data_IF_808046391710
#
_entry.id   IF_808046391710
#
_cell.length_a   1.000
_cell.length_b   1.000
_cell.length_c   1.000
_cell.angle_alpha   90.00
_cell.angle_beta   90.00
_cell.angle_gamma   90.00
#
_symmetry.space_group_name_H-M   'P 1'
#
loop_
_entity.id
_entity.type
_entity.pdbx_description
1 polymer ?
#
# COMPACT_ATOMS: atom_id res chain seq x y z
N UNK A 1 -26.68 13.16 1.36
CA UNK A 1 -25.42 13.87 0.94
C UNK A 1 -24.31 13.31 2.18
N UNK A 2 -23.67 12.14 1.71
CA UNK A 2 -22.80 11.65 3.24
C UNK A 2 -21.93 12.35 3.21
N UNK A 3 -20.91 13.40 3.69
CA UNK A 3 -19.63 13.75 4.24
C UNK A 3 -19.25 12.64 5.35
N UNK A 4 -18.41 11.58 4.75
CA UNK A 4 -17.64 11.12 5.70
C UNK A 4 -16.22 11.28 4.81
N UNK A 5 -15.80 12.28 5.22
CA UNK A 5 -14.05 12.41 4.96
C UNK A 5 -13.65 11.52 6.03
N UNK A 6 -13.44 10.37 6.21
CA UNK A 6 -12.90 9.36 7.10
C UNK A 6 -11.76 9.64 6.78
N UNK A 7 -10.70 10.86 7.62
CA UNK A 7 -9.18 10.76 7.71
C UNK A 7 -8.88 9.42 8.30
N UNK A 8 -8.32 9.01 7.09
CA UNK A 8 -7.67 7.52 7.40
C UNK A 8 -6.15 7.91 8.26
N UNK A 9 -6.56 8.36 9.86
CA UNK A 9 -5.31 8.06 10.66
C UNK A 9 -4.51 6.63 10.96
N UNK A 10 -3.24 6.91 10.77
CA UNK A 10 -2.61 6.09 11.43
C UNK A 10 -1.76 6.22 12.40
N UNK A 11 -1.78 5.14 13.25
CA UNK A 11 -1.37 4.87 14.57
C UNK A 11 0.44 5.14 14.27
N UNK A 12 1.40 5.40 15.25
CA UNK A 12 2.83 5.76 15.31
C UNK A 12 3.78 4.86 14.88
N UNK A 13 3.17 3.65 14.57
CA UNK A 13 4.06 2.54 14.34
C UNK A 13 3.44 2.10 12.66
N UNK A 14 2.06 2.51 12.49
CA UNK A 14 1.23 2.02 11.10
C UNK A 14 2.31 3.30 10.14
N UNK A 15 2.60 4.49 10.75
CA UNK A 15 2.42 5.98 10.08
C UNK A 15 4.39 5.65 9.55
N UNK A 16 4.80 5.32 10.88
CA UNK A 16 6.30 4.57 10.65
C UNK A 16 7.19 3.76 9.19
N UNK A 17 5.74 2.46 9.60
CA UNK A 17 5.90 1.74 8.38
C UNK A 17 5.66 2.50 6.97
N UNK A 18 4.90 3.41 7.24
CA UNK A 18 4.02 4.28 5.62
C UNK A 18 5.52 5.12 5.14
N UNK A 19 5.79 5.84 6.25
CA UNK A 19 7.05 6.28 6.15
C UNK A 19 8.33 5.77 5.26
N UNK A 20 8.58 4.28 5.68
CA UNK A 20 9.28 3.74 5.07
C UNK A 20 9.67 3.33 4.21
N UNK A 21 8.03 2.88 3.75
CA UNK A 21 7.32 2.54 2.72
C UNK A 21 7.27 3.60 1.05
N UNK A 22 7.45 4.87 1.96
CA UNK A 22 7.35 6.04 0.76
C UNK A 22 8.68 6.29 0.26
N UNK A 23 9.57 5.72 0.98
CA UNK A 23 11.22 7.09 0.89
C UNK A 23 11.32 5.50 -0.50
N UNK A 24 11.17 4.36 -0.19
CA UNK A 24 11.65 3.34 -1.10
C UNK A 24 10.36 3.90 -2.50
N UNK A 25 9.28 3.85 -2.79
CA UNK A 25 8.72 4.56 -3.67
C UNK A 25 9.31 5.63 -4.26
N UNK A 26 9.47 6.51 -3.36
CA UNK A 26 9.78 7.87 -4.06
C UNK A 26 11.56 7.84 -4.58
N UNK A 27 11.81 6.73 -4.30
CA UNK A 27 13.58 6.53 -5.49
C UNK A 27 13.34 6.00 -6.47
N UNK A 28 13.00 5.78 -7.09
CA UNK A 28 12.14 4.50 -8.06
C UNK A 28 11.61 5.77 -9.43
N UNK A 29 12.27 5.31 -10.37
CA UNK A 29 11.99 6.38 -11.43
C UNK A 29 11.57 5.51 -12.86
N UNK A 30 11.50 4.01 -12.59
CA UNK A 30 10.86 3.46 -13.87
C UNK A 30 9.48 2.85 -13.82
N UNK A 31 8.54 2.79 -14.23
CA UNK A 31 7.23 2.86 -13.52
C UNK A 31 7.24 1.48 -13.68
N UNK A 32 7.73 0.17 -14.35
CA UNK A 32 7.96 -1.45 -14.39
C UNK A 32 8.39 -1.93 -13.22
N UNK A 33 9.59 -1.35 -12.36
CA UNK A 33 10.03 -1.08 -11.08
C UNK A 33 9.77 -0.67 -9.83
N UNK A 34 8.21 0.35 -10.49
CA UNK A 34 7.47 0.93 -9.19
C UNK A 34 6.54 0.18 -9.53
N UNK A 35 6.02 -0.94 -10.30
CA UNK A 35 4.71 -1.73 -10.41
C UNK A 35 5.40 -2.98 -9.30
N UNK A 36 6.33 -2.91 -9.52
CA UNK A 36 7.07 -4.70 -8.86
C UNK A 36 7.25 -4.02 -7.20
N UNK A 37 8.06 -2.93 -7.29
CA UNK A 37 8.12 -2.37 -5.30
C UNK A 37 6.46 -2.40 -4.88
N UNK A 38 6.00 -1.79 -5.51
CA UNK A 38 4.72 -1.33 -4.83
C UNK A 38 4.08 -3.11 -4.93
N UNK A 39 3.86 -4.44 -5.73
CA UNK A 39 3.12 -5.55 -5.87
C UNK A 39 3.84 -6.47 -4.70
N UNK A 40 5.28 -5.92 -4.14
CA UNK A 40 6.18 -6.53 -3.11
C UNK A 40 5.53 -5.69 -1.86
N UNK A 41 5.65 -4.81 -1.75
CA UNK A 41 4.81 -4.25 -0.41
C UNK A 41 3.73 -4.29 -0.36
N UNK A 42 2.58 -4.76 -1.30
CA UNK A 42 1.15 -5.38 -1.30
C UNK A 42 1.25 -6.79 -0.49
N UNK A 43 2.43 -7.64 -0.61
CA UNK A 43 2.60 -8.93 -0.46
C UNK A 43 2.97 -8.74 0.90
N UNK A 44 3.72 -7.99 1.40
CA UNK A 44 4.79 -8.28 2.84
C UNK A 44 3.57 -7.02 3.52
N UNK A 45 2.76 -6.52 3.24
CA UNK A 45 1.51 -6.16 4.01
C UNK A 45 0.71 -7.08 4.29
N UNK A 46 0.26 -8.35 3.38
CA UNK A 46 -0.69 -9.06 3.48
C UNK A 46 -0.11 -10.65 3.74
N UNK A 47 0.47 -11.05 3.86
CA UNK A 47 1.57 -11.54 4.16
C UNK A 47 0.23 -13.37 4.60
N UNK A 48 -0.37 -13.07 5.02
CA UNK A 48 -0.95 -13.99 6.22
C UNK A 48 -2.05 -14.30 5.02
N UNK A 49 -2.39 -15.61 5.72
CA UNK A 49 -3.56 -16.31 4.76
C UNK A 49 -4.90 -16.06 4.84
N UNK A 50 -5.22 -15.20 6.07
CA UNK A 50 -6.71 -14.73 6.18
C UNK A 50 -6.39 -12.96 5.06
N UNK A 51 -5.36 -13.39 4.46
CA UNK A 51 -5.73 -11.54 3.94
C UNK A 51 -5.51 -12.33 2.15
N UNK A 52 -5.46 -13.52 1.34
CA UNK A 52 -5.42 -13.77 0.68
C UNK A 52 -6.58 -13.08 -0.54
N UNK A 53 -7.36 -13.32 -0.15
CA UNK A 53 -8.40 -12.16 -1.07
C UNK A 53 -8.38 -11.01 -1.18
N UNK A 54 -7.91 -10.36 -0.33
CA UNK A 54 -7.87 -8.68 -0.31
C UNK A 54 -6.39 -8.45 -0.75
N UNK A 55 -5.69 -9.37 -0.80
CA UNK A 55 -4.39 -9.17 -1.81
C UNK A 55 -4.67 -9.55 -2.59
N UNK A 56 -5.18 -10.63 -3.09
CA UNK A 56 -5.47 -10.89 -5.00
C UNK A 56 -5.77 -9.34 -5.57
N UNK A 57 -7.25 -9.64 -5.07
CA UNK A 57 -7.78 -8.08 -5.30
C UNK A 57 -6.71 -6.87 -5.97
N UNK A 58 -5.94 -6.25 -4.61
CA UNK A 58 -5.34 -5.45 -5.08
C UNK A 58 -4.03 -5.33 -5.55
N UNK A 59 -3.95 -6.51 -5.55
CA UNK A 59 -2.29 -6.61 -6.39
C UNK A 59 -2.96 -6.57 -8.44
N UNK A 60 -4.53 -7.19 -8.47
CA UNK A 60 -5.37 -6.81 -9.81
C UNK A 60 -5.11 -5.84 -9.79
N UNK A 61 -5.88 -4.54 -9.13
CA UNK A 61 -5.74 -3.55 -9.15
C UNK A 61 -4.70 -2.41 -9.42
N UNK A 62 -3.78 -2.85 -8.71
CA UNK A 62 -2.39 -2.10 -8.87
C UNK A 62 -1.66 -2.28 -10.06
N UNK A 63 -1.63 -4.19 -10.31
CA UNK A 63 -1.68 -4.29 -12.09
C UNK A 63 -2.30 -3.19 -12.81
N UNK A 64 -3.39 -3.17 -12.85
CA UNK A 64 -4.36 -2.87 -13.89
C UNK A 64 -4.12 -1.27 -13.94
N UNK A 65 -4.03 -0.74 -12.92
CA UNK A 65 -3.38 1.18 -12.63
C UNK A 65 -2.44 1.17 -13.15
N UNK A 66 -0.99 0.90 -12.86
CA UNK A 66 0.20 0.76 -14.07
C UNK A 66 -0.04 0.49 -15.00
N UNK A 67 -0.01 -0.73 -15.63
CA UNK A 67 -0.10 -1.09 -17.28
C UNK A 67 -0.88 0.34 -18.09
N UNK A 68 -2.38 0.48 -17.28
CA UNK A 68 -2.60 1.71 -17.91
C UNK A 68 -1.84 2.76 -18.51
N UNK A 69 -1.69 3.46 -16.64
CA UNK A 69 -0.74 4.51 -16.87
C UNK A 69 0.70 4.46 -18.04
N UNK A 70 1.34 2.87 -18.02
CA UNK A 70 2.53 3.25 -18.50
C UNK A 70 2.25 2.88 -20.15
N UNK A 71 1.25 2.71 -20.18
CA UNK A 71 0.47 2.55 -21.79
C UNK A 71 0.13 3.04 -22.75
N UNK A 72 -0.03 4.31 -21.69
CA UNK A 72 -1.16 5.80 -21.97
C UNK A 72 0.05 6.87 -22.68
N UNK A 73 -0.02 6.84 -24.18
CA UNK A 73 1.41 7.21 -25.06
C UNK A 73 1.43 8.86 -24.60
N UNK A 74 -0.24 9.68 -24.21
CA UNK A 74 -0.70 10.62 -24.43
C UNK A 74 0.06 11.88 -22.96
N UNK A 75 0.60 10.69 -22.06
CA UNK A 75 0.95 11.80 -20.87
C UNK A 75 2.42 12.03 -21.18
N UNK A 76 3.65 12.95 -20.49
CA UNK A 76 4.57 12.76 -20.43
C UNK A 76 5.26 11.75 -19.25
N UNK A 77 6.25 11.10 -19.85
CA UNK A 77 7.40 10.37 -18.56
C UNK A 77 7.27 10.75 -16.90
N UNK A 78 7.18 12.21 -16.63
CA UNK A 78 7.16 12.54 -15.22
C UNK A 78 5.97 12.78 -14.87
N UNK A 79 4.89 12.88 -15.60
CA UNK A 79 3.22 12.81 -15.01
C UNK A 79 3.35 11.22 -14.45
N UNK A 80 3.97 10.35 -15.71
CA UNK A 80 3.68 9.00 -15.52
C UNK A 80 3.85 8.09 -14.45
N UNK A 81 5.21 8.75 -13.76
CA UNK A 81 6.03 8.32 -12.54
C UNK A 81 5.31 9.47 -11.59
N UNK A 82 5.17 10.35 -11.41
CA UNK A 82 4.31 11.12 -10.42
C UNK A 82 3.03 10.30 -9.90
N UNK A 83 2.18 9.92 -10.86
CA UNK A 83 0.97 9.44 -10.88
C UNK A 83 1.04 7.88 -10.49
N UNK A 84 1.67 7.45 -11.16
CA UNK A 84 2.25 5.69 -9.99
C UNK A 84 2.54 5.81 -9.05
N UNK A 85 3.70 6.93 -8.46
CA UNK A 85 4.15 7.10 -6.85
C UNK A 85 2.83 7.33 -6.22
N UNK A 86 1.88 8.40 -6.67
CA UNK A 86 0.75 8.58 -5.85
C UNK A 86 -0.34 7.48 -5.78
N UNK A 87 -0.47 6.81 -6.49
CA UNK A 87 -1.24 5.25 -6.41
C UNK A 87 -0.64 4.68 -5.49
N UNK A 88 0.39 4.56 -5.35
CA UNK A 88 1.67 3.37 -4.87
C UNK A 88 0.91 3.71 -3.55
N UNK A 89 1.65 4.88 -2.88
CA UNK A 89 1.59 5.78 -1.73
C UNK A 89 -0.13 5.27 -0.95
N UNK A 90 -0.80 6.05 -2.05
CA UNK A 90 -2.17 5.85 -1.10
C UNK A 90 -3.14 4.52 -1.07
N UNK A 91 -2.40 3.70 -2.27
CA UNK A 91 -2.67 1.82 -1.84
C UNK A 91 -2.23 1.42 -0.55
N UNK A 92 -1.07 1.63 -0.39
CA UNK A 92 -0.18 1.13 0.95
C UNK A 92 -0.90 1.69 2.27
N UNK A 93 -1.25 2.88 2.01
CA UNK A 93 -1.93 3.97 3.30
C UNK A 93 -3.13 3.41 3.33
N UNK A 94 -3.75 3.31 2.32
CA UNK A 94 -5.31 2.47 2.91
C UNK A 94 -5.21 1.09 3.24
N UNK A 95 -3.99 0.39 2.79
CA UNK A 95 -3.64 -1.23 3.17
C UNK A 95 -3.46 -1.34 4.68
N UNK A 96 -2.33 -0.07 5.08
CA UNK A 96 -2.24 0.19 6.70
C UNK A 96 -3.40 0.52 7.53
N UNK A 97 -3.79 1.03 6.94
CA UNK A 97 -5.21 1.68 8.01
C UNK A 97 -6.36 0.79 8.26
N UNK A 98 -6.72 -0.35 6.91
CA UNK A 98 -7.56 -1.62 7.48
C UNK A 98 -7.46 -2.41 8.25
N UNK A 99 -6.03 -2.48 8.36
CA UNK A 99 -5.43 -3.83 9.34
C UNK A 99 -6.11 -3.24 10.76
N UNK A 100 -6.47 -3.87 11.46
CA UNK A 100 -6.93 -4.20 12.80
C UNK A 100 -5.90 -4.24 13.65
N UNK A 101 -5.52 -3.43 14.37
CA UNK A 101 -4.74 -3.84 15.28
C UNK A 101 -5.14 -5.17 16.39
N UNK A 102 -4.59 -6.19 15.67
CA UNK A 102 -4.51 -7.52 16.28
C UNK A 102 -4.03 -7.15 17.51
N UNK A 103 -5.00 -7.04 19.08
CA UNK A 103 -4.15 -7.17 20.27
C UNK A 103 -3.13 -8.08 20.42
N UNK A 104 -1.82 -7.53 20.43
CA UNK A 104 -0.90 -8.68 20.86
C UNK A 104 -1.68 -9.77 21.98
N UNK A 105 -1.09 -10.98 21.87
CA UNK A 105 -1.83 -11.99 22.26
C UNK A 105 -1.52 -12.02 23.53
N UNK A 106 -2.38 -11.83 25.10
CA UNK A 106 -1.52 -11.57 25.80
C UNK A 106 -1.57 -13.02 26.77
N UNK A 107 -0.25 -13.31 26.11
CA UNK A 107 0.45 -14.19 27.28
C UNK A 107 0.00 -14.28 28.26
N UNK A 108 -0.66 -15.46 28.96
CA UNK A 108 -1.02 -15.85 30.57
C UNK A 108 -0.01 -15.48 31.47
N UNK A 109 -0.40 -15.03 32.28
CA UNK A 109 0.86 -14.59 33.80
C UNK A 109 1.24 -16.37 33.82
N UNK A 110 2.52 -15.88 34.27
CA UNK A 110 3.65 -17.08 34.67
C UNK A 110 2.85 -17.68 35.85
N UNK A 111 2.36 -18.96 36.25
CA UNK A 111 1.73 -19.29 37.83
C UNK A 111 2.54 -19.24 38.74
N UNK A 112 2.12 -18.80 39.93
CA UNK A 112 3.11 -18.16 40.69
C UNK A 112 3.49 -19.78 41.88
#
# INVERSE_FOLDING_TARGET
MAAIGDTITLDDHQQAAFDGMCSIIDTVEDGIELLTRTQDLVNILLRRASDQDLRDHTLGEVSRFFLGIIKASDLSPEYRIRRLRQFAKATLHLLLSKRPHQPRPEHPPPPS
#
